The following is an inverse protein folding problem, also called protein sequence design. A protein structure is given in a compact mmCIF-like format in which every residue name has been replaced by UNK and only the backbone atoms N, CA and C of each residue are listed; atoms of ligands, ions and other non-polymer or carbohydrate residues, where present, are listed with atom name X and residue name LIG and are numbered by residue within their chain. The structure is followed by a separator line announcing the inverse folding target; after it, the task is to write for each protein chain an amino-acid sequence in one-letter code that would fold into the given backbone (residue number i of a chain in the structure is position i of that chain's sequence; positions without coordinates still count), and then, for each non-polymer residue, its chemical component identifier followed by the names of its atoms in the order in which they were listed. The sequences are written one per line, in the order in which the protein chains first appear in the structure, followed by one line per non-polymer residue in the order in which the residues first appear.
data_IF_138603118535
#
_entry.id   IF_138603118535
#
_cell.length_a   1.000
_cell.length_b   1.000
_cell.length_c   1.000
_cell.angle_alpha   90.00
_cell.angle_beta   90.00
_cell.angle_gamma   90.00
#
_symmetry.space_group_name_H-M   'P 1'
#
loop_
_entity.id
_entity.type
_entity.pdbx_description
1 polymer ?
#
# COMPACT_ATOMS: atom_id res chain seq x y z
N UNK A 1 6.15 -23.43 8.05
CA UNK A 1 6.82 -22.54 7.02
C UNK A 1 5.97 -21.48 6.00
N UNK A 2 5.79 -20.09 6.39
CA UNK A 2 4.86 -19.27 5.46
C UNK A 2 5.57 -19.52 3.77
N UNK A 3 3.89 -19.81 3.44
CA UNK A 3 4.21 -19.79 2.41
C UNK A 3 4.88 -18.48 1.63
N UNK A 4 5.89 -18.74 0.42
CA UNK A 4 6.51 -17.58 -0.22
C UNK A 4 5.66 -15.92 -0.58
N UNK A 5 4.54 -16.54 -0.74
CA UNK A 5 3.18 -15.69 -1.49
C UNK A 5 3.05 -14.61 -0.58
N UNK A 6 2.49 -15.77 0.44
CA UNK A 6 2.14 -14.87 2.04
C UNK A 6 3.13 -14.13 2.27
N UNK A 7 4.03 -14.36 2.41
CA UNK A 7 5.03 -13.59 3.36
C UNK A 7 5.15 -12.01 2.36
N UNK A 8 5.23 -12.45 1.01
CA UNK A 8 5.17 -11.12 0.31
C UNK A 8 4.12 -10.78 0.44
N UNK A 9 3.02 -11.26 0.69
CA UNK A 9 1.75 -9.90 1.03
C UNK A 9 2.10 -9.33 2.41
N UNK A 10 2.52 -10.02 3.12
CA UNK A 10 2.64 -9.64 4.59
C UNK A 10 3.32 -8.22 4.57
N UNK A 11 4.66 -8.23 3.49
CA UNK A 11 5.79 -7.24 3.60
C UNK A 11 4.86 -6.37 2.41
N UNK A 12 4.05 -6.52 1.83
CA UNK A 12 3.29 -5.25 1.03
C UNK A 12 2.60 -4.81 2.00
N UNK A 13 1.91 -5.31 3.24
CA UNK A 13 0.71 -4.82 3.60
C UNK A 13 2.21 -3.64 4.63
N UNK A 14 2.99 -4.42 5.35
CA UNK A 14 3.54 -3.47 6.26
C UNK A 14 4.50 -1.98 5.74
N UNK A 15 5.17 -2.48 4.12
CA UNK A 15 5.39 -1.31 3.60
C UNK A 15 4.32 -0.20 3.31
N UNK A 16 2.86 -0.89 3.21
CA UNK A 16 1.91 0.63 2.46
C UNK A 16 1.39 1.19 3.91
N UNK A 17 1.91 0.60 5.47
CA UNK A 17 1.84 0.91 5.96
C UNK A 17 2.31 2.45 6.19
N UNK A 18 3.90 2.19 6.12
CA UNK A 18 4.89 3.19 6.45
C UNK A 18 4.67 4.06 4.74
N UNK A 19 4.17 3.42 3.57
CA UNK A 19 3.65 4.79 2.58
C UNK A 19 2.60 5.53 3.04
N UNK A 20 1.72 4.77 3.29
CA UNK A 20 0.48 5.81 4.05
C UNK A 20 0.42 7.11 4.84
N UNK A 21 1.55 6.27 5.77
CA UNK A 21 2.12 7.38 6.71
C UNK A 21 3.22 8.90 6.46
N UNK A 22 3.84 8.05 5.03
CA UNK A 22 4.57 8.86 4.72
C UNK A 22 3.31 10.26 3.84
N UNK A 23 3.20 9.20 3.14
CA UNK A 23 1.91 10.77 2.18
C UNK A 23 1.61 11.15 3.00
N UNK A 24 0.45 11.03 4.46
CA UNK A 24 -0.58 11.69 4.80
C UNK A 24 -0.47 11.81 5.99
N UNK A 25 0.74 11.38 6.87
CA UNK A 25 0.86 11.74 7.95
C UNK A 25 1.50 12.98 8.61
N UNK A 26 2.30 13.34 7.87
CA UNK A 26 2.46 15.01 8.07
C UNK A 26 1.35 16.07 8.05
N UNK A 27 0.16 15.67 7.35
CA UNK A 27 -0.87 16.40 6.82
C UNK A 27 -1.48 16.69 8.96
N UNK A 28 -1.37 15.75 9.48
CA UNK A 28 -1.99 15.83 11.09
C UNK A 28 -1.13 15.62 11.86
N UNK A 29 0.48 15.40 11.78
CA UNK A 29 1.25 15.91 12.82
C UNK A 29 2.04 17.22 12.80
N UNK A 30 2.40 17.51 11.09
CA UNK A 30 3.38 18.52 11.24
C UNK A 30 2.96 19.40 9.90
N UNK A 31 1.30 19.87 10.19
CA UNK A 31 0.14 20.52 9.37
C UNK A 31 0.79 21.80 9.62
N UNK A 32 1.47 22.42 10.32
CA UNK A 32 1.87 23.76 10.66
C UNK A 32 3.82 24.07 10.15
N UNK A 33 4.41 23.04 9.82
CA UNK A 33 5.54 22.83 9.78
C UNK A 33 5.92 23.09 8.33
N UNK A 34 7.03 23.96 8.09
CA UNK A 34 7.48 24.17 6.46
C UNK A 34 7.17 22.67 5.74
N UNK A 35 7.28 23.23 4.36
CA UNK A 35 6.90 22.29 3.65
C UNK A 35 8.57 21.29 3.47
N UNK A 36 9.26 21.48 3.44
CA UNK A 36 11.02 20.98 3.73
C UNK A 36 11.02 20.50 4.82
N UNK A 37 10.22 20.81 6.24
CA UNK A 37 10.62 19.30 7.29
C UNK A 37 9.48 18.41 6.89
N UNK A 38 8.63 18.50 6.25
CA UNK A 38 7.19 17.44 5.62
C UNK A 38 8.08 16.62 4.81
N UNK A 39 8.51 17.35 4.03
CA UNK A 39 9.47 16.27 2.85
C UNK A 39 10.94 15.47 3.34
N UNK A 40 11.12 15.82 4.66
CA UNK A 40 12.45 15.35 4.61
C UNK A 40 11.70 14.19 5.74
N UNK A 41 11.07 14.37 6.14
CA UNK A 41 10.47 13.56 7.29
C UNK A 41 9.78 12.24 6.61
N UNK A 42 8.70 12.31 5.69
CA UNK A 42 8.24 11.83 4.79
C UNK A 42 9.19 10.71 4.06
N UNK A 43 10.53 11.40 3.73
CA UNK A 43 11.80 10.80 2.92
C UNK A 43 12.09 9.73 4.15
N UNK A 44 11.97 10.35 4.92
CA UNK A 44 13.00 8.71 6.21
C UNK A 44 11.88 7.80 6.24
N UNK A 45 10.35 8.12 6.24
CA UNK A 45 9.70 7.08 6.65
C UNK A 45 9.83 5.87 5.32
N UNK A 46 9.93 6.74 4.10
CA UNK A 46 9.86 6.13 2.77
C UNK A 46 10.65 5.08 2.79
N UNK A 47 11.81 5.37 3.17
CA UNK A 47 13.26 4.20 3.58
C UNK A 47 12.64 2.91 4.20
N UNK A 48 11.89 3.30 4.87
CA UNK A 48 11.32 1.93 5.59
C UNK A 48 9.98 0.99 4.69
N UNK A 49 9.56 2.02 4.38
CA UNK A 49 8.45 1.84 3.09
C UNK A 49 9.46 0.68 2.00
N UNK A 50 10.43 1.17 1.69
CA UNK A 50 11.30 0.55 0.20
C UNK A 50 11.92 -0.31 0.93
N UNK A 51 12.18 -1.15 2.35
CA UNK A 51 12.99 -2.12 3.14
C UNK A 51 12.18 -2.90 3.05
N UNK A 52 10.84 -3.15 3.12
CA UNK A 52 9.58 -4.11 2.64
C UNK A 52 9.04 -4.69 1.32
N UNK A 53 9.15 -3.11 0.75
CA UNK A 53 8.57 -3.19 -0.81
C UNK A 53 9.33 -3.42 -1.65
N UNK A 54 10.94 -3.58 -1.53
CA UNK A 54 11.80 -4.17 -2.57
C UNK A 54 12.01 -5.81 -2.17
N UNK A 55 12.33 -6.54 -1.06
CA UNK A 55 12.03 -7.63 -0.62
C UNK A 55 10.95 -8.57 -1.29
N UNK A 56 9.63 -7.75 -0.73
CA UNK A 56 8.11 -8.30 -1.47
C UNK A 56 8.24 -8.36 -3.07
N UNK A 57 8.24 -7.79 -3.42
CA UNK A 57 8.51 -7.49 -5.27
C UNK A 57 9.24 -8.88 -5.45
N UNK A 58 10.26 -8.63 -5.35
CA UNK A 58 11.81 -9.99 -5.35
C UNK A 58 11.07 -10.94 -5.25
N UNK A 59 10.50 -11.34 -4.21
CA UNK A 59 9.69 -12.59 -3.71
C UNK A 59 9.01 -13.01 -4.64
N UNK A 60 7.96 -12.32 -5.36
CA UNK A 60 6.78 -12.51 -5.58
C UNK A 60 7.38 -12.72 -7.47
N UNK A 61 8.54 -12.02 -7.85
CA UNK A 61 9.18 -12.22 -9.12
C UNK A 61 9.55 -14.00 -9.43
N UNK A 62 10.61 -13.83 -8.01
CA UNK A 62 10.99 -15.37 -7.82
C UNK A 62 10.00 -16.50 -8.10
N UNK A 63 8.84 -16.05 -8.31
CA UNK A 63 7.34 -17.23 -8.00
C UNK A 63 6.70 -17.11 -9.18
N UNK A 64 7.37 -16.16 -10.34
CA UNK A 64 6.79 -15.93 -11.43
C UNK A 64 5.60 -15.13 -11.80
N UNK A 65 5.40 -14.61 -10.80
CA UNK A 65 4.34 -13.41 -10.79
C UNK A 65 4.63 -12.51 -11.68
N UNK A 66 3.94 -11.94 -12.68
CA UNK A 66 4.10 -10.77 -13.59
C UNK A 66 4.05 -8.93 -12.65
N UNK A 67 5.14 -8.15 -13.74
CA UNK A 67 4.54 -6.83 -13.05
C UNK A 67 3.29 -6.25 -13.08
N UNK A 68 2.53 -6.86 -13.76
CA UNK A 68 1.04 -6.11 -13.59
C UNK A 68 0.31 -6.66 -12.86
N UNK A 69 0.59 -8.41 -12.78
CA UNK A 69 0.47 -8.58 -10.64
C UNK A 69 0.47 -8.10 -9.63
N UNK A 70 1.52 -8.01 -9.66
CA UNK A 70 2.28 -7.36 -8.54
C UNK A 70 1.82 -5.92 -8.12
N UNK A 71 1.77 -5.14 -9.56
CA UNK A 71 1.35 -3.48 -9.19
C UNK A 71 -0.32 -3.85 -9.06
N UNK A 72 -0.89 -4.52 -9.51
CA UNK A 72 -2.64 -4.86 -9.50
C UNK A 72 -2.60 -4.92 -7.77
N UNK A 73 -2.22 -5.92 -7.32
CA UNK A 73 -1.86 -6.33 -5.97
C UNK A 73 -1.63 -5.43 -5.25
N UNK A 74 -0.23 -4.85 -5.23
CA UNK A 74 -0.36 -3.08 -4.29
C UNK A 74 -1.15 -2.21 -4.47
N UNK A 75 -1.69 -1.94 -5.63
CA UNK A 75 -3.34 -1.02 -5.27
C UNK A 75 -4.27 -1.78 -4.39
N UNK A 76 -4.52 -3.31 -4.76
CA UNK A 76 -5.43 -3.50 -3.44
C UNK A 76 -5.00 -3.74 -1.97
N UNK A 77 -3.97 -4.03 -1.78
CA UNK A 77 -3.45 -3.45 -0.52
C UNK A 77 -3.25 -2.59 0.01
N UNK A 78 -3.01 -1.46 -1.38
CA UNK A 78 -3.33 0.42 -0.86
C UNK A 78 -4.63 0.52 -0.12
N UNK A 79 -5.78 -0.08 -0.98
CA UNK A 79 -7.11 0.53 -0.91
C UNK A 79 -7.80 0.04 0.84
N UNK A 80 -6.78 -1.50 0.60
CA UNK A 80 -7.29 -2.19 2.29
C UNK A 80 -6.86 -1.38 3.72
N UNK A 81 -5.23 -0.93 3.27
CA UNK A 81 -4.87 -0.30 4.37
C UNK A 81 -5.02 1.13 4.25
N UNK A 82 -5.62 2.01 3.42
CA UNK A 82 -6.11 3.30 2.93
C UNK A 82 -7.10 3.51 3.98
N UNK A 83 -8.00 2.88 3.59
CA UNK A 83 -9.48 2.91 4.54
C UNK A 83 -9.22 2.78 5.71
N UNK A 84 -9.06 1.79 6.51
CA UNK A 84 -8.57 1.92 8.20
C UNK A 84 -8.06 2.95 8.45
N UNK A 85 -7.00 3.27 7.92
CA UNK A 85 -5.93 4.81 8.42
C UNK A 85 -6.38 5.84 8.52
N UNK A 86 -7.87 6.24 7.25
CA UNK A 86 -8.48 7.32 7.04
C UNK A 86 -9.48 7.66 7.93
N UNK A 87 -9.99 6.15 8.20
CA UNK A 87 -11.32 6.05 9.19
C UNK A 87 -10.67 6.26 10.55
N UNK A 88 -9.57 5.68 11.03
CA UNK A 88 -9.53 5.46 13.00
C UNK A 88 -8.06 7.05 12.95
N UNK A 89 -7.13 7.07 12.11
CA UNK A 89 -6.45 8.08 12.13
C UNK A 89 -6.88 9.61 11.58
N UNK A 90 -7.19 9.70 10.60
CA UNK A 90 -8.00 10.89 9.97
C UNK A 90 -9.12 11.08 10.38
N UNK A 91 -10.41 10.43 10.93
CA UNK A 91 -11.70 10.19 11.40
C UNK A 91 -12.86 10.78 10.64
N UNK A 92 -12.23 10.11 9.14
CA UNK A 92 -13.72 10.35 8.11
C UNK A 92 -14.48 9.38 7.93
N UNK A 93 -15.71 9.84 7.84
CA UNK A 93 -17.01 9.56 7.62
C UNK A 93 -16.41 8.23 6.49
N UNK A 94 -16.72 6.88 6.37
CA UNK A 94 -16.86 5.79 5.53
C UNK A 94 -17.54 5.92 4.52
N UNK A 95 -17.61 6.55 3.72
CA UNK A 95 -17.78 6.28 1.95
C UNK A 95 -18.18 5.00 1.33
N UNK A 96 -19.50 4.73 0.76
CA UNK A 96 -19.66 3.65 -0.39
C UNK A 96 -19.18 4.22 -1.28
N UNK A 97 -18.54 4.58 -1.51
CA UNK A 97 -17.59 5.05 -2.87
C UNK A 97 -16.10 4.32 -2.85
N UNK A 98 -15.61 3.43 -1.80
CA UNK A 98 -14.85 3.06 -1.47
C UNK A 98 -14.30 1.62 -1.49
N UNK A 99 -15.92 1.10 -1.64
CA UNK A 99 -16.49 -0.23 -1.97
C UNK A 99 -16.74 -0.94 -3.32
N UNK A 100 -17.19 0.84 -3.80
CA UNK A 100 -17.42 0.43 -5.42
C UNK A 100 -15.91 0.81 -5.77
N UNK A 101 -15.11 1.25 -5.62
CA UNK A 101 -13.75 1.16 -5.62
C UNK A 101 -12.74 -0.12 -5.92
N UNK A 102 -13.01 -1.30 -4.36
CA UNK A 102 -13.19 -2.24 -4.26
C UNK A 102 -13.56 -3.20 -5.37
N UNK A 103 -14.65 -3.25 -5.57
CA UNK A 103 -15.26 -4.11 -6.66
C UNK A 103 -15.12 -3.75 -8.29
N UNK A 104 -14.57 -2.44 -8.21
CA UNK A 104 -14.16 -2.36 -9.14
C UNK A 104 -11.81 -2.82 -9.77
N UNK A 105 -11.95 -3.09 -8.19
CA UNK A 105 -10.18 -3.14 -8.49
C UNK A 105 -10.23 -4.87 -8.26
N UNK A 106 -11.12 -5.66 -7.83
CA UNK A 106 -11.66 -6.77 -8.24
C UNK A 106 -11.74 -7.51 -9.91
N UNK A 107 -12.53 -6.45 -10.79
CA UNK A 107 -12.47 -6.69 -12.04
C UNK A 107 -10.75 -6.25 -12.60
N UNK A 108 -10.05 -5.52 -11.75
CA UNK A 108 -8.87 -5.39 -12.53
C UNK A 108 -7.64 -6.49 -12.29
N UNK A 109 -8.06 -7.24 -11.09
CA UNK A 109 -7.88 -8.42 -10.37
C UNK A 109 -8.12 -9.43 -11.48
N UNK A 110 -8.87 -9.77 -11.79
CA UNK A 110 -9.70 -10.61 -12.55
C UNK A 110 -8.80 -10.95 -14.14
N UNK A 111 -8.73 -9.57 -14.66
CA UNK A 111 -8.33 -9.49 -15.99
C UNK A 111 -6.53 -9.25 -15.95
N UNK A 112 -6.04 -9.21 -15.12
CA UNK A 112 -4.50 -9.38 -15.23
C UNK A 112 -4.10 -10.73 -14.35
N UNK A 113 -4.84 -11.57 -13.72
CA UNK A 113 -4.78 -12.91 -13.61
C UNK A 113 -5.08 -14.41 -14.12
N UNK A 114 -6.28 -13.67 -15.59
CA UNK A 114 -7.17 -14.74 -16.08
C UNK A 114 -6.36 -15.55 -16.86
N UNK A 115 -4.72 -14.96 -17.58
CA UNK A 115 -4.39 -16.29 -18.11
C UNK A 115 -2.86 -16.86 -17.33
N UNK A 116 -2.71 -16.83 -16.45
CA UNK A 116 -2.24 -17.64 -15.72
C UNK A 116 -2.81 -19.17 -14.87
#
# INVERSE_FOLDING_TARGET
MLSPTLLALCLLIISNCFMTLAWYGHLKILHDAPIWQAILFSWCIALLEYSFMIPATKLLNQHGWSLGEMKITQEVVTLLVFVPFMIFVFKQPFKLDYIWAMLCLMGCVYFVFRHQ
#
